data_IF_904693973909
#
_entry.id   IF_904693973909
#
_cell.length_a   1.000
_cell.length_b   1.000
_cell.length_c   1.000
_cell.angle_alpha   90.00
_cell.angle_beta   90.00
_cell.angle_gamma   90.00
#
_symmetry.space_group_name_H-M   'P 1'
#
loop_
_entity.id
_entity.type
_entity.pdbx_description
1 polymer ?
#
# COMPACT_ATOMS: atom_id res chain seq x y z
N UNK A 1 -8.96 6.73 19.25
CA UNK A 1 -8.03 6.43 17.95
C UNK A 1 -8.46 4.81 17.99
N UNK A 2 -9.22 4.28 16.96
CA UNK A 2 -9.75 3.37 16.32
C UNK A 2 -9.06 2.41 15.84
N UNK A 3 -8.15 1.65 16.44
CA UNK A 3 -7.27 0.62 16.10
C UNK A 3 -8.15 -0.80 16.50
N UNK A 4 -7.93 -1.51 14.67
CA UNK A 4 -8.90 -2.75 14.98
C UNK A 4 -7.95 -4.04 15.66
N UNK A 5 -9.27 -4.60 16.40
CA UNK A 5 -8.32 -6.18 16.68
C UNK A 5 -8.67 -7.68 15.56
N UNK A 6 -7.21 -7.39 15.32
CA UNK A 6 -6.35 -9.07 14.72
C UNK A 6 -7.08 -9.88 14.97
N UNK A 7 -7.82 -10.63 14.07
CA UNK A 7 -8.41 -12.02 14.10
C UNK A 7 -7.34 -12.83 14.58
N UNK A 8 -7.85 -13.46 15.50
CA UNK A 8 -6.79 -14.72 16.13
C UNK A 8 -6.32 -15.60 14.81
N UNK A 9 -5.04 -15.99 14.90
CA UNK A 9 -4.47 -16.67 14.21
C UNK A 9 -5.12 -18.41 13.95
N UNK A 10 -5.33 -18.76 12.64
CA UNK A 10 -5.89 -20.38 12.28
C UNK A 10 -4.81 -20.76 11.91
N UNK A 11 -5.01 -22.27 11.70
CA UNK A 11 -4.43 -23.43 11.27
C UNK A 11 -3.95 -23.38 9.74
N UNK A 12 -4.61 -22.64 9.34
CA UNK A 12 -4.84 -22.40 7.63
C UNK A 12 -3.51 -21.25 7.61
N UNK A 13 -3.49 -20.32 8.53
CA UNK A 13 -2.90 -19.49 8.08
C UNK A 13 -1.49 -19.71 8.83
N UNK A 14 -1.42 -20.47 9.66
CA UNK A 14 0.03 -21.30 9.90
C UNK A 14 0.24 -22.26 8.74
N UNK A 15 -0.36 -22.61 8.09
CA UNK A 15 0.05 -23.32 6.53
C UNK A 15 0.80 -22.35 5.76
N UNK A 16 -0.54 -21.50 5.09
CA UNK A 16 0.07 -20.40 4.39
C UNK A 16 1.82 -19.79 4.39
N UNK A 17 1.54 -19.32 5.63
CA UNK A 17 2.51 -18.53 5.87
C UNK A 17 4.18 -19.47 6.33
N UNK A 18 3.76 -20.78 6.70
CA UNK A 18 5.14 -21.69 6.61
C UNK A 18 6.20 -21.24 5.68
N UNK A 19 7.41 -21.22 5.53
CA UNK A 19 7.97 -21.49 4.47
C UNK A 19 8.22 -22.61 3.99
N UNK A 20 8.59 -22.56 2.09
CA UNK A 20 8.31 -23.62 1.21
C UNK A 20 9.13 -24.89 1.72
N UNK A 21 10.15 -24.69 2.09
CA UNK A 21 10.96 -25.49 2.92
C UNK A 21 10.94 -26.53 3.52
N UNK A 22 9.66 -25.97 4.57
CA UNK A 22 9.30 -26.44 6.00
C UNK A 22 9.07 -28.56 5.66
N UNK A 23 9.37 -28.84 6.36
CA UNK A 23 9.10 -30.45 6.16
C UNK A 23 7.80 -30.94 7.19
N UNK A 24 7.14 -32.03 6.75
CA UNK A 24 5.93 -32.25 7.09
C UNK A 24 6.17 -32.27 8.40
N UNK A 25 7.09 -32.98 9.61
CA UNK A 25 6.82 -32.64 11.48
C UNK A 25 6.78 -31.73 11.66
N UNK A 26 7.39 -30.59 11.19
CA UNK A 26 7.96 -28.85 11.54
C UNK A 26 6.11 -27.97 11.42
N UNK A 27 5.49 -29.02 10.17
CA UNK A 27 4.74 -28.29 10.09
C UNK A 27 3.55 -28.66 10.78
N UNK A 28 3.73 -29.84 11.11
CA UNK A 28 2.29 -30.17 11.97
C UNK A 28 2.56 -29.86 13.31
N UNK A 29 3.69 -29.28 13.44
CA UNK A 29 3.96 -28.92 14.65
C UNK A 29 3.53 -27.44 15.24
N UNK A 30 3.77 -26.50 14.07
CA UNK A 30 3.83 -24.83 13.65
C UNK A 30 2.30 -24.74 13.73
N UNK A 31 1.29 -25.89 13.11
CA UNK A 31 -0.06 -26.25 12.81
C UNK A 31 -0.73 -26.40 14.07
N UNK A 32 -0.01 -27.75 15.12
CA UNK A 32 -0.67 -27.67 16.12
C UNK A 32 -0.91 -26.72 17.31
N UNK A 33 0.10 -25.97 17.56
CA UNK A 33 0.71 -24.55 18.00
C UNK A 33 -0.43 -23.42 17.73
N UNK A 34 -1.50 -23.31 16.97
CA UNK A 34 -2.22 -22.71 16.89
C UNK A 34 -3.41 -22.84 17.67
N UNK A 35 -3.83 -24.06 18.22
CA UNK A 35 -4.58 -24.58 19.56
C UNK A 35 -4.26 -24.20 20.37
N UNK A 36 -3.00 -23.82 20.91
CA UNK A 36 -2.77 -23.11 22.21
C UNK A 36 -2.90 -21.95 22.14
N UNK A 37 -3.17 -20.79 22.91
CA UNK A 37 -3.67 -19.56 23.39
C UNK A 37 -3.07 -19.06 21.68
N UNK A 38 -3.34 -18.22 20.51
CA UNK A 38 -2.32 -18.05 19.13
C UNK A 38 -2.31 -16.37 19.77
N UNK A 39 -1.15 -16.32 19.85
CA UNK A 39 -0.67 -14.51 20.52
C UNK A 39 -0.53 -14.12 18.73
N UNK A 40 -0.93 -14.57 17.72
CA UNK A 40 -0.59 -14.07 16.48
C UNK A 40 -2.08 -13.55 15.67
N UNK A 41 -2.18 -12.53 14.96
CA UNK A 41 -2.95 -12.22 14.00
C UNK A 41 -2.93 -11.73 12.75
N UNK A 42 -4.22 -12.25 12.21
CA UNK A 42 -4.05 -11.73 10.64
C UNK A 42 -5.02 -10.31 10.29
N UNK A 43 -5.16 -9.84 8.91
CA UNK A 43 -5.93 -9.23 8.54
C UNK A 43 -6.01 -9.46 7.08
N UNK A 44 -7.20 -9.01 6.36
CA UNK A 44 -7.55 -9.45 5.00
C UNK A 44 -7.90 -8.25 4.39
N UNK A 45 -7.75 -7.89 3.23
CA UNK A 45 -7.94 -7.25 2.32
C UNK A 45 -7.95 -7.61 1.19
N UNK A 46 -9.40 -6.52 0.03
CA UNK A 46 -9.38 -7.11 -1.34
C UNK A 46 -8.22 -6.12 -2.51
N UNK A 47 -7.83 -5.44 -1.84
CA UNK A 47 -6.42 -4.88 -2.39
C UNK A 47 -5.29 -4.15 -1.25
N UNK A 48 -4.01 -3.97 -1.70
CA UNK A 48 -3.04 -3.02 -1.21
C UNK A 48 -2.78 -2.49 -2.11
N UNK A 49 -2.58 -1.13 -1.30
CA UNK A 49 -2.17 0.07 -2.66
C UNK A 49 -0.79 0.40 -1.83
N UNK A 50 0.69 0.15 -2.26
CA UNK A 50 2.11 0.25 -1.96
C UNK A 50 1.94 1.54 -2.85
N UNK A 51 2.77 2.71 -2.12
CA UNK A 51 3.67 3.72 -2.79
C UNK A 51 3.94 4.97 -2.11
N UNK A 52 4.46 5.82 -2.35
CA UNK A 52 4.76 7.31 -1.50
C UNK A 52 4.20 8.69 -2.04
N UNK A 53 3.43 8.33 -3.29
CA UNK A 53 2.46 9.43 -3.54
C UNK A 53 1.04 9.43 -3.22
N UNK A 54 1.01 10.66 -2.46
CA UNK A 54 -0.63 10.97 -1.49
C UNK A 54 -1.89 10.69 -2.42
N UNK A 55 -1.53 11.49 -3.38
CA UNK A 55 -2.93 11.90 -4.47
C UNK A 55 -3.30 10.25 -4.92
N UNK A 56 -1.87 10.09 -6.01
CA UNK A 56 -2.03 8.52 -6.71
C UNK A 56 -2.57 7.31 -5.70
N UNK A 57 -2.31 7.32 -4.83
CA UNK A 57 -2.57 6.17 -3.70
C UNK A 57 -4.10 6.40 -3.48
N UNK A 58 -4.46 7.73 -2.89
CA UNK A 58 -5.84 7.59 -2.32
C UNK A 58 -6.85 7.77 -3.27
N UNK A 59 -6.55 8.11 -4.50
CA UNK A 59 -7.71 8.54 -5.52
C UNK A 59 -7.72 7.09 -6.23
N UNK A 60 -6.68 6.08 -6.38
CA UNK A 60 -6.95 4.57 -6.49
C UNK A 60 -7.79 4.02 -4.83
N UNK A 61 -7.48 3.99 -3.84
CA UNK A 61 -8.42 3.73 -2.74
C UNK A 61 -9.36 3.90 -3.06
N UNK A 62 -10.17 5.60 -3.15
CA UNK A 62 -11.26 5.87 -3.47
C UNK A 62 -12.05 5.23 -4.41
N UNK A 63 -11.54 4.61 -5.90
CA UNK A 63 -12.02 4.16 -6.84
C UNK A 63 -12.14 2.71 -6.61
N UNK A 64 -11.29 2.26 -6.41
CA UNK A 64 -11.55 0.35 -5.63
C UNK A 64 -12.38 0.50 -4.51
N UNK A 65 -12.33 1.59 -3.36
CA UNK A 65 -14.22 1.19 -2.35
C UNK A 65 -14.81 1.64 -2.98
N UNK A 66 -15.10 2.24 -4.01
CA UNK A 66 -16.38 2.56 -4.48
C UNK A 66 -17.11 1.85 -5.62
N UNK A 67 -15.63 0.85 -6.21
CA UNK A 67 -16.11 -0.75 -6.58
C UNK A 67 -16.22 -1.53 -5.55
N UNK A 68 -16.53 -1.86 -4.15
CA UNK A 68 -17.06 -2.17 -3.16
C UNK A 68 -15.66 -2.34 -1.99
N UNK A 69 -14.36 -2.67 -2.32
CA UNK A 69 -12.92 -2.87 -2.12
C UNK A 69 -13.04 -2.40 -0.53
N UNK A 70 -12.24 -3.31 0.31
CA UNK A 70 -11.23 -3.20 1.43
C UNK A 70 -10.14 -2.65 1.17
N UNK A 71 -9.52 -1.55 1.22
CA UNK A 71 -8.09 -1.38 0.66
C UNK A 71 -7.84 -0.96 1.81
N UNK A 72 -6.33 -1.40 2.41
CA UNK A 72 -5.12 -1.08 2.45
C UNK A 72 -4.04 -0.13 2.01
N UNK A 73 -3.20 1.04 2.41
CA UNK A 73 -3.22 1.97 1.64
C UNK A 73 -1.61 1.69 2.50
N UNK A 74 -0.40 1.39 2.23
CA UNK A 74 0.80 1.43 3.24
C UNK A 74 1.71 2.34 2.08
N UNK A 75 1.84 3.27 2.13
CA UNK A 75 2.78 4.49 2.49
C UNK A 75 4.79 3.72 2.56
N UNK A 76 5.27 4.06 1.35
CA UNK A 76 6.73 2.77 1.30
C UNK A 76 7.41 3.75 2.07
N UNK A 77 7.33 4.08 2.84
CA UNK A 77 8.26 5.49 3.65
C UNK A 77 9.45 4.47 4.38
N UNK A 78 10.22 3.85 3.73
CA UNK A 78 11.56 3.11 3.60
C UNK A 78 12.34 4.68 3.28
N UNK A 79 13.56 4.14 4.29
CA UNK A 79 15.18 4.99 3.91
C UNK A 79 15.44 5.48 2.26
N UNK A 80 15.86 6.62 1.71
CA UNK A 80 17.01 6.36 0.69
C UNK A 80 17.45 5.26 0.30
N UNK A 81 17.79 4.78 1.02
CA UNK A 81 19.04 3.26 0.58
C UNK A 81 18.42 2.30 0.42
N UNK A 82 16.93 2.37 0.49
CA UNK A 82 16.24 0.98 0.23
C UNK A 82 15.69 1.08 -1.27
N UNK A 83 15.85 2.06 -1.92
CA UNK A 83 14.80 2.72 -3.22
C UNK A 83 16.32 2.09 -4.48
N UNK A 84 15.92 1.93 -5.91
CA UNK A 84 16.24 1.85 -6.73
C UNK A 84 17.54 2.60 -6.95
N UNK A 85 17.58 3.67 -6.48
CA UNK A 85 18.83 5.00 -6.44
C UNK A 85 18.67 5.39 -5.50
N UNK A 86 19.95 6.32 -4.62
CA UNK A 86 20.04 7.52 -3.86
C UNK A 86 19.50 8.42 -4.21
N UNK A 87 18.96 9.21 -5.26
CA UNK A 87 18.53 10.36 -5.82
C UNK A 87 17.01 10.57 -5.55
N UNK A 88 16.64 9.22 -5.74
CA UNK A 88 14.95 9.20 -6.03
C UNK A 88 14.78 9.72 -5.08
N UNK A 89 14.60 9.48 -4.04
CA UNK A 89 13.66 10.09 -2.95
C UNK A 89 13.20 11.81 -3.10
N UNK A 90 14.36 12.62 -3.85
CA UNK A 90 14.47 14.23 -4.36
C UNK A 90 13.13 13.93 -5.42
N UNK A 91 14.20 13.45 -6.61
CA UNK A 91 12.82 13.05 -7.90
C UNK A 91 11.69 13.12 -7.72
N UNK A 92 11.46 11.88 -6.41
CA UNK A 92 10.12 11.94 -6.30
C UNK A 92 9.08 12.62 -5.64
N UNK A 93 10.19 13.49 -4.90
CA UNK A 93 9.30 14.75 -3.97
C UNK A 93 9.05 15.98 -5.15
N UNK A 94 10.09 16.10 -6.00
CA UNK A 94 9.12 17.12 -7.02
C UNK A 94 8.41 16.95 -7.78
N UNK A 95 8.31 15.08 -8.07
CA UNK A 95 7.43 15.05 -9.48
C UNK A 95 5.93 14.92 -8.48
N UNK A 96 5.69 14.03 -7.48
CA UNK A 96 4.87 14.17 -6.53
C UNK A 96 3.79 15.47 -6.04
N UNK A 97 4.93 16.66 -6.25
CA UNK A 97 4.56 18.45 -6.11
C UNK A 97 4.70 18.88 -6.93
N UNK A 98 4.50 18.10 -8.45
CA UNK A 98 4.07 18.49 -9.49
C UNK A 98 2.61 18.36 -9.77
N UNK A 99 1.88 19.37 -9.53
CA UNK A 99 0.58 19.61 -9.81
C UNK A 99 -0.25 21.08 -10.63
N UNK A 100 -0.45 20.69 -12.23
CA UNK A 100 -0.77 21.35 -12.93
C UNK A 100 -2.05 21.49 -13.01
N UNK A 101 -2.61 22.24 -14.24
CA UNK A 101 -4.37 22.91 -14.73
C UNK A 101 -4.57 21.43 -15.26
N UNK A 102 -3.85 20.46 -15.80
CA UNK A 102 -4.03 19.23 -16.43
C UNK A 102 -4.47 18.01 -15.16
N UNK A 103 -3.47 17.97 -14.24
CA UNK A 103 -3.77 16.85 -13.36
C UNK A 103 -5.32 17.62 -12.38
N UNK A 104 -5.24 18.65 -12.16
CA UNK A 104 -6.32 18.88 -11.57
C UNK A 104 -7.69 19.22 -12.50
N UNK A 105 -7.64 19.31 -13.54
CA UNK A 105 -9.47 18.27 -14.37
C UNK A 105 -9.14 17.25 -14.12
N UNK A 106 -8.44 16.54 -14.05
CA UNK A 106 -8.52 15.23 -14.13
C UNK A 106 -9.13 14.51 -12.60
N UNK A 107 -8.61 15.11 -11.54
CA UNK A 107 -8.89 15.33 -10.54
C UNK A 107 -10.46 15.72 -10.23
N UNK A 108 -10.56 16.58 -10.98
CA UNK A 108 -12.15 16.98 -10.56
C UNK A 108 -13.46 16.32 -11.15
N UNK A 109 -12.43 15.50 -12.18
CA UNK A 109 -13.82 14.38 -12.91
C UNK A 109 -14.50 13.45 -11.85
N UNK A 110 -13.27 13.07 -10.57
CA UNK A 110 -13.58 11.62 -10.02
C UNK A 110 -13.57 12.58 -8.30
N UNK A 111 -12.84 13.65 -8.41
CA UNK A 111 -13.08 13.79 -6.51
C UNK A 111 -14.17 14.79 -6.77
N UNK A 112 -15.28 14.75 -5.95
CA UNK A 112 -16.68 15.36 -5.60
C UNK A 112 -16.43 16.79 -4.87
N UNK A 113 -16.64 17.96 -5.24
CA UNK A 113 -16.52 19.32 -4.70
C UNK A 113 -15.23 20.08 -4.74
N UNK A 114 -14.52 19.54 -5.72
CA UNK A 114 -12.96 19.50 -6.09
C UNK A 114 -13.64 20.60 -7.32
N UNK A 115 -12.39 21.95 -7.44
CA UNK A 115 -12.56 22.85 -8.70
C UNK A 115 -11.13 22.50 -9.16
N UNK A 116 -11.07 22.56 -10.73
CA UNK A 116 -10.09 22.54 -11.12
C UNK A 116 -8.81 23.83 -10.73
N UNK A 117 -9.35 24.94 -10.49
CA UNK A 117 -8.50 26.04 -10.22
C UNK A 117 -8.24 26.09 -8.83
N UNK A 118 -8.39 24.93 -8.16
CA UNK A 118 -7.94 24.31 -6.34
C UNK A 118 -6.85 23.93 -6.93
N UNK A 119 -5.81 24.24 -5.83
CA UNK A 119 -4.76 23.99 -5.67
C UNK A 119 -4.57 22.45 -4.93
N UNK A 120 -3.11 21.42 -5.20
CA UNK A 120 -2.72 20.56 -4.91
C UNK A 120 -3.08 20.25 -3.34
N UNK A 121 -3.18 20.89 -2.46
CA UNK A 121 -3.45 20.91 -1.08
C UNK A 121 -5.09 20.92 -0.68
N UNK A 122 -5.53 21.26 -1.76
CA UNK A 122 -6.98 21.30 -1.54
C UNK A 122 -7.38 19.94 -1.79
N UNK A 123 -7.04 19.56 -2.96
CA UNK A 123 -6.89 18.20 -3.50
C UNK A 123 -6.86 17.14 -2.73
N UNK A 124 -5.42 16.92 -1.72
CA UNK A 124 -5.05 16.18 -0.93
C UNK A 124 -6.34 16.36 0.24
N UNK A 125 -6.68 17.61 0.69
CA UNK A 125 -7.42 18.12 1.58
C UNK A 125 -8.93 16.82 1.63
N UNK A 126 -9.48 16.92 0.35
CA UNK A 126 -10.63 16.52 0.00
C UNK A 126 -10.71 15.31 0.32
N UNK A 127 -9.72 14.56 -0.72
CA UNK A 127 -9.28 13.42 -0.61
C UNK A 127 -8.96 12.58 0.61
N UNK A 128 -8.14 13.33 1.89
CA UNK A 128 -7.55 12.72 2.77
C UNK A 128 -9.84 12.80 3.60
N UNK A 129 -10.29 13.80 3.30
CA UNK A 129 -12.07 13.51 4.11
C UNK A 129 -12.63 12.56 3.60
N UNK A 130 -12.60 12.19 2.23
CA UNK A 130 -13.60 11.15 1.85
C UNK A 130 -12.79 9.74 2.59
N UNK A 131 -11.57 9.38 2.34
CA UNK A 131 -10.94 8.45 2.31
C UNK A 131 -11.27 7.99 3.92
N UNK A 132 -11.17 9.21 4.94
CA UNK A 132 -11.30 9.47 6.42
C UNK A 132 -12.67 9.05 6.75
N UNK A 133 -13.79 9.29 6.20
CA UNK A 133 -15.64 8.85 5.85
C UNK A 133 -15.69 7.66 5.41
N UNK A 134 -15.00 6.73 5.10
CA UNK A 134 -14.86 5.63 4.53
C UNK A 134 -14.54 4.29 5.91
N UNK A 135 -15.51 3.62 5.80
CA UNK A 135 -14.90 2.35 7.16
C UNK A 135 -13.96 1.11 6.29
N UNK A 136 -13.92 1.16 4.96
CA UNK A 136 -13.48 0.53 4.06
C UNK A 136 -11.78 0.57 3.40
N UNK A 137 -11.54 2.07 3.69
CA UNK A 137 -10.09 2.36 3.34
C UNK A 137 -9.33 2.85 4.60
N UNK A 138 -8.28 2.02 4.88
CA UNK A 138 -7.73 2.17 5.82
C UNK A 138 -5.92 2.17 5.59
N UNK A 139 -4.93 2.89 6.54
CA UNK A 139 -3.80 3.48 6.42
C UNK A 139 -3.27 2.78 7.50
N UNK A 140 -1.58 2.02 6.57
CA UNK A 140 -0.61 1.86 7.83
C UNK A 140 0.16 2.34 8.59
N UNK A 141 -0.29 2.97 10.06
CA UNK A 141 0.28 3.85 10.64
C UNK A 141 1.87 4.41 10.76
N UNK A 142 2.67 3.11 10.85
CA UNK A 142 3.72 3.65 11.02
C UNK A 142 4.79 1.94 10.51
N UNK A 143 4.05 0.65 10.27
CA UNK A 143 5.19 -0.45 9.97
C UNK A 143 5.23 -0.20 7.92
N UNK A 144 6.18 -0.87 7.13
CA UNK A 144 6.02 -1.11 6.34
C UNK A 144 5.66 -2.29 5.84
N UNK A 145 5.05 -2.30 5.09
CA UNK A 145 5.07 -4.29 4.11
C UNK A 145 6.22 -4.68 3.26
N UNK A 146 6.69 -6.28 3.70
CA UNK A 146 7.39 -6.84 2.87
C UNK A 146 6.79 -8.09 2.31
N UNK A 147 6.23 -7.73 0.85
CA UNK A 147 6.02 -9.51 0.26
C UNK A 147 6.82 -10.34 0.30
N UNK A 148 6.11 -11.66 0.42
CA UNK A 148 6.90 -12.99 1.07
C UNK A 148 8.04 -13.60 0.01
N UNK A 149 7.97 -12.67 -1.39
CA UNK A 149 9.07 -13.19 -2.33
C UNK A 149 8.98 -15.09 -2.64
N UNK A 150 7.88 -14.93 -2.98
CA UNK A 150 7.27 -16.75 -2.71
C UNK A 150 8.28 -17.91 -1.62
N UNK A 151 8.84 -17.17 -1.06
CA UNK A 151 9.62 -17.91 0.48
C UNK A 151 8.93 -18.81 0.86
N UNK A 152 7.44 -18.59 0.96
CA UNK A 152 6.12 -19.54 1.87
C UNK A 152 5.75 -20.06 1.25
N UNK A 153 4.68 -20.92 1.91
CA UNK A 153 3.88 -22.52 1.01
C UNK A 153 2.87 -21.34 0.12
N UNK A 154 2.24 -20.04 0.80
CA UNK A 154 1.55 -19.37 0.40
C UNK A 154 -0.04 -19.50 -0.19
N UNK A 155 -0.55 -19.22 -1.05
CA UNK A 155 -2.12 -19.89 -1.66
C UNK A 155 -2.88 -18.80 -2.63
N UNK A 156 -3.90 -18.65 -2.93
CA UNK A 156 -4.64 -17.59 -3.49
C UNK A 156 -4.04 -16.06 -3.56
N UNK A 157 -4.22 -15.86 -2.15
CA UNK A 157 -3.95 -14.29 -1.67
C UNK A 157 -2.21 -14.28 -1.64
N UNK A 158 -2.03 -12.60 -2.13
CA UNK A 158 -0.34 -12.46 -2.02
C UNK A 158 -0.64 -12.43 -0.33
N UNK A 159 0.72 -12.00 0.22
CA UNK A 159 0.89 -12.17 1.73
C UNK A 159 2.12 -11.39 1.95
N UNK A 160 1.67 -10.37 2.52
CA UNK A 160 2.70 -9.45 3.08
C UNK A 160 3.39 -9.35 4.75
N UNK A 161 4.42 -9.30 5.27
CA UNK A 161 4.60 -8.99 6.75
C UNK A 161 5.19 -7.94 6.60
N UNK A 162 4.92 -7.28 7.81
CA UNK A 162 5.01 -6.22 8.69
C UNK A 162 6.83 -6.05 8.94
N UNK A 163 7.56 -5.18 8.57
CA UNK A 163 8.84 -4.96 8.77
C UNK A 163 8.97 -4.17 10.04
N UNK A 164 10.01 -4.59 10.55
CA UNK A 164 10.42 -4.11 12.13
C UNK A 164 10.91 -2.33 12.11
N UNK A 165 10.81 -2.07 13.19
CA UNK A 165 10.99 -0.49 13.29
C UNK A 165 12.51 -0.28 13.44
N UNK A 166 13.45 -1.49 13.58
CA UNK A 166 15.36 -1.23 13.68
C UNK A 166 15.36 -1.55 12.32
N UNK A 167 14.67 -1.79 11.23
CA UNK A 167 14.91 -1.54 9.91
C UNK A 167 14.58 -0.65 8.88
N UNK A 168 13.83 0.53 10.12
CA UNK A 168 13.27 1.40 9.77
C UNK A 168 14.44 2.76 9.92
N UNK A 169 15.34 2.93 8.98
CA UNK A 169 15.91 4.29 9.01
C UNK A 169 15.15 5.62 8.92
N UNK A 170 15.11 6.50 10.23
CA UNK A 170 13.61 7.33 10.15
C UNK A 170 13.12 7.72 8.60
N UNK A 171 11.54 7.67 8.27
CA UNK A 171 11.36 7.51 7.07
C UNK A 171 11.27 9.65 6.08
N UNK A 172 12.64 9.25 5.76
CA UNK A 172 12.54 10.59 4.81
C UNK A 172 11.69 10.12 3.62
N UNK A 173 10.69 11.20 3.16
CA UNK A 173 10.37 11.05 2.07
C UNK A 173 9.05 10.33 1.94
N UNK A 174 7.69 10.57 1.60
CA UNK A 174 7.05 11.93 1.84
C UNK A 174 6.18 12.95 2.58
N UNK A 175 6.73 13.87 3.03
CA UNK A 175 6.00 14.55 4.50
C UNK A 175 4.45 14.97 4.33
N UNK A 176 3.99 14.53 3.49
CA UNK A 176 2.36 14.88 3.23
C UNK A 176 1.72 13.67 3.90
N UNK A 177 2.40 12.44 3.91
CA UNK A 177 1.99 11.16 4.21
C UNK A 177 1.67 11.42 6.01
N UNK A 178 2.31 12.20 6.74
CA UNK A 178 2.15 12.71 7.86
C UNK A 178 0.80 13.35 7.91
N UNK A 179 0.34 14.27 7.58
CA UNK A 179 -0.90 14.78 7.35
C UNK A 179 -2.40 13.84 6.92
N UNK A 180 -1.90 13.12 5.89
CA UNK A 180 -2.78 11.96 5.82
C UNK A 180 -2.77 10.59 7.36
N UNK A 181 -2.04 10.75 7.33
CA UNK A 181 -1.88 9.37 8.28
C UNK A 181 -2.64 9.71 9.77
N UNK A 182 -2.54 10.87 10.17
CA UNK A 182 -3.03 11.72 11.33
C UNK A 182 -4.47 11.71 10.86
N UNK A 183 -5.29 11.79 9.96
CA UNK A 183 -6.55 11.82 9.68
C UNK A 183 -7.17 10.75 9.14
N UNK A 184 -6.74 9.95 8.33
CA UNK A 184 -7.58 8.38 8.14
C UNK A 184 -7.26 7.76 9.05
N UNK A 185 -8.42 6.56 8.81
CA UNK A 185 -8.11 5.59 9.79
C UNK A 185 -7.00 4.37 9.83
N UNK A 186 -6.14 4.27 11.15
CA UNK A 186 -5.08 4.02 10.84
C UNK A 186 -5.45 1.77 11.24
N UNK A 187 -4.54 1.69 10.97
CA UNK A 187 -3.72 -0.01 11.01
C UNK A 187 -2.93 -0.16 11.44
N UNK A 188 -2.56 -0.79 12.50
CA UNK A 188 -0.83 -0.97 13.17
C UNK A 188 -0.79 -2.29 13.65
N UNK A 189 0.81 -2.76 13.26
CA UNK A 189 0.96 -3.96 13.59
C UNK A 189 1.59 -4.13 15.33
N UNK A 190 1.58 -5.30 16.36
CA UNK A 190 2.27 -5.32 16.85
C UNK A 190 3.45 -6.31 16.34
N UNK A 191 4.43 -5.87 16.37
CA UNK A 191 5.62 -6.51 16.13
C UNK A 191 6.06 -7.50 17.00
N UNK A 192 5.95 -7.77 18.25
CA UNK A 192 6.15 -8.33 19.47
C UNK A 192 5.61 -10.08 18.71
N UNK A 193 4.48 -10.11 17.84
CA UNK A 193 2.66 -10.87 17.95
C UNK A 193 2.69 -10.88 16.64
N UNK A 194 3.55 -10.25 15.55
CA UNK A 194 3.11 -10.63 13.89
C UNK A 194 2.88 -11.93 13.41
N UNK A 195 1.72 -11.36 12.86
CA UNK A 195 1.24 -12.18 11.06
C UNK A 195 0.79 -11.31 10.43
N UNK A 196 0.98 -11.78 9.27
CA UNK A 196 0.81 -11.34 8.10
C UNK A 196 -0.40 -10.67 7.40
N UNK A 197 -0.69 -9.88 6.53
CA UNK A 197 -1.54 -9.26 5.92
C UNK A 197 -2.10 -10.01 4.41
N UNK A 198 -2.98 -10.66 4.40
CA UNK A 198 -3.25 -11.05 2.85
C UNK A 198 -4.16 -10.06 2.23
N UNK A 199 -4.01 -10.06 0.93
CA UNK A 199 -4.78 -9.92 -0.23
C UNK A 199 -4.83 -9.98 -1.68
N UNK A 200 -6.02 -10.20 -2.40
CA UNK A 200 -5.70 -10.25 -3.64
C UNK A 200 -5.13 -9.81 -4.99
N UNK A 201 -5.29 -8.04 -4.25
CA UNK A 201 -4.32 -7.46 -5.73
C UNK A 201 -3.15 -6.61 -4.86
N UNK A 202 -2.38 -6.30 -5.25
CA UNK A 202 -1.86 -5.32 -5.20
C UNK A 202 -1.68 -4.24 -5.98
N UNK A 203 -1.68 -2.92 -5.78
CA UNK A 203 -1.47 -1.93 -6.70
C UNK A 203 0.10 -1.05 -6.32
N UNK A 204 1.08 -1.01 -7.16
CA UNK A 204 2.05 -0.32 -6.80
C UNK A 204 2.18 1.34 -6.99
N UNK A 205 2.12 2.09 -7.29
CA UNK A 205 1.87 3.84 -7.21
C UNK A 205 3.38 4.37 -7.70
N UNK A 206 4.83 3.61 -6.77
CA UNK A 206 5.60 3.96 -6.96
C UNK A 206 6.42 3.12 -7.26
N UNK A 207 7.87 3.34 -7.98
CA UNK A 207 8.59 2.46 -7.74
C UNK A 207 8.99 2.02 -6.50
N UNK A 208 9.02 0.20 -6.27
CA UNK A 208 8.91 0.29 -4.79
C UNK A 208 10.17 0.14 -4.05
N UNK A 209 10.12 0.00 -2.78
CA UNK A 209 11.02 -0.42 -1.76
C UNK A 209 12.26 -1.66 -2.22
N UNK A 210 12.87 -2.33 -2.01
CA UNK A 210 13.64 -3.62 -1.99
C UNK A 210 12.51 -4.54 -1.31
N UNK A 211 12.04 -4.14 -0.46
CA UNK A 211 11.25 -5.22 0.29
C UNK A 211 9.39 -5.94 -0.45
N UNK A 212 9.17 -4.91 -1.57
CA UNK A 212 8.11 -4.85 -1.96
C UNK A 212 8.73 -5.63 -3.56
N UNK A 213 8.73 -6.63 -3.89
CA UNK A 213 8.88 -7.44 -5.27
C UNK A 213 7.57 -6.87 -6.11
N UNK A 214 8.10 -6.21 -6.96
CA UNK A 214 7.22 -5.39 -8.26
C UNK A 214 6.39 -6.20 -9.19
N UNK A 215 7.13 -7.68 -9.34
CA UNK A 215 6.23 -8.58 -9.97
C UNK A 215 4.91 -9.24 -9.99
N UNK A 216 4.53 -8.86 -8.06
CA UNK A 216 3.48 -9.67 -7.44
C UNK A 216 2.46 -8.68 -7.87
N UNK A 217 2.20 -6.94 -8.47
CA UNK A 217 1.58 -6.30 -8.37
C UNK A 217 1.06 -5.62 -10.03
N UNK A 218 0.16 -4.88 -9.98
CA UNK A 218 0.20 -3.92 -11.05
C UNK A 218 0.48 -2.87 -10.41
N UNK A 219 1.38 -2.36 -11.34
CA UNK A 219 2.53 -0.98 -11.44
C UNK A 219 1.45 0.10 -12.04
N UNK A 220 1.33 1.05 -11.29
CA UNK A 220 0.50 2.22 -11.94
C UNK A 220 0.80 3.26 -11.28
N UNK A 221 0.60 4.70 -11.81
CA UNK A 221 1.46 6.09 -11.43
C UNK A 221 2.91 5.69 -12.06
N UNK A 222 3.44 6.50 -10.72
CA UNK A 222 5.04 6.34 -11.56
C UNK A 222 5.99 5.18 -11.72
N UNK A 223 5.28 4.25 -10.80
CA UNK A 223 5.56 3.02 -10.91
C UNK A 223 5.75 2.10 -12.37
N UNK A 224 4.81 2.81 -13.55
CA UNK A 224 4.77 2.10 -14.89
C UNK A 224 6.23 2.14 -15.55
N UNK A 225 7.48 1.35 -15.72
CA UNK A 225 8.01 1.58 -16.48
C UNK A 225 7.96 0.95 -17.93
N UNK A 226 8.71 1.43 -18.35
CA UNK A 226 8.82 2.21 -20.17
C UNK A 226 9.02 3.18 -20.37
N UNK A 227 10.38 3.42 -21.28
CA UNK A 227 11.56 3.00 -21.44
C UNK A 227 12.67 3.83 -21.83
N UNK A 228 13.82 3.53 -21.95
CA UNK A 228 14.83 4.22 -22.29
C UNK A 228 15.16 4.99 -23.17
N UNK A 229 14.66 6.19 -23.27
CA UNK A 229 14.49 7.36 -23.71
C UNK A 229 13.33 8.28 -24.28
N UNK A 230 12.12 7.91 -23.06
CA UNK A 230 10.74 8.61 -22.89
C UNK A 230 10.87 9.32 -21.57
N UNK A 231 10.81 10.75 -22.28
CA UNK A 231 10.43 12.19 -21.64
C UNK A 231 9.39 11.92 -20.35
N UNK A 232 10.14 12.42 -19.92
CA UNK A 232 8.69 13.11 -18.60
C UNK A 232 7.51 13.31 -19.00
N UNK A 233 6.38 12.08 -19.10
CA UNK A 233 5.19 11.99 -19.30
C UNK A 233 4.35 12.82 -18.27
N UNK A 234 3.69 13.40 -18.45
CA UNK A 234 3.16 14.75 -18.11
C UNK A 234 2.05 13.91 -16.34
N UNK A 235 1.92 14.41 -14.87
CA UNK A 235 1.68 13.86 -13.75
C UNK A 235 -0.31 13.56 -14.04
N UNK A 236 -0.41 14.16 -15.09
CA UNK A 236 -1.84 13.95 -15.37
C UNK A 236 -1.94 12.44 -16.02
N UNK A 237 -1.43 11.77 -16.53
CA UNK A 237 -1.10 10.52 -16.76
C UNK A 237 -1.22 9.35 -15.78
N UNK A 238 -0.32 9.53 -14.74
CA UNK A 238 0.25 8.49 -13.67
C UNK A 238 -1.15 9.10 -12.63
N UNK A 239 -1.99 9.98 -12.50
CA UNK A 239 -3.90 9.99 -12.01
C UNK A 239 -4.31 9.25 -13.42
N UNK A 240 -4.65 9.38 -13.90
CA UNK A 240 -4.83 8.67 -15.23
C UNK A 240 -5.03 7.10 -14.72
N UNK A 241 -3.98 6.65 -15.20
CA UNK A 241 -3.60 5.45 -15.22
C UNK A 241 -3.87 4.30 -13.44
N UNK A 242 -3.86 5.37 -12.31
CA UNK A 242 -3.97 4.61 -11.59
C UNK A 242 -5.87 4.30 -11.36
N UNK A 243 -6.72 5.05 -12.04
CA UNK A 243 -8.49 5.19 -12.42
C UNK A 243 -8.01 3.82 -13.22
N UNK A 244 -7.42 3.96 -14.25
CA UNK A 244 -8.37 3.43 -15.72
C UNK A 244 -7.98 1.84 -15.20
N UNK A 245 -7.18 1.26 -14.26
CA UNK A 245 -6.86 -0.04 -14.04
C UNK A 245 -8.10 -0.37 -13.63
N UNK A 246 -8.98 -0.36 -13.12
CA UNK A 246 -10.66 -0.60 -12.97
C UNK A 246 -10.97 -1.32 -13.80
N UNK A 247 -11.11 -0.78 -15.04
CA UNK A 247 -11.69 -0.81 -16.53
C UNK A 247 -11.69 -2.41 -17.30
N UNK A 248 -10.18 -2.56 -17.15
CA UNK A 248 -10.03 -3.80 -17.87
C UNK A 248 -10.39 -5.07 -17.04
N UNK A 249 -10.46 -5.07 -16.00
CA UNK A 249 -11.36 -6.55 -15.16
C UNK A 249 -12.28 -6.30 -14.45
N UNK A 250 -13.11 -5.87 -15.98
CA UNK A 250 -14.39 -6.44 -15.72
C UNK A 250 -15.17 -7.63 -16.57
#
# INVERSE_FOLDING_TARGET
MKTIALKKYRLADAYKTAPTEMGFIKLAIRMAGTLGDSLYGSEAFEAVVVGDDPIVSMMLALTLHRSGSRVLISPDSVGTQDWPSKDWGYQLAETVNSFDANVAQFVAKHLEGFDPQDGYMRALSLLITECASSERIMILQADNLQSSHGVIKGGRDLIFFPLSRELQDRPLINPLWRLVREKVKKLSFNHSEIEYVSARKLFITTPPSRYIDPQLGTRVGLAREGESGVVRRERCDDVRSAINHQIGDQ
#
